data_IF_381556564619
#
_entry.id   IF_381556564619
#
_cell.length_a   1.000
_cell.length_b   1.000
_cell.length_c   1.000
_cell.angle_alpha   90.00
_cell.angle_beta   90.00
_cell.angle_gamma   90.00
#
_symmetry.space_group_name_H-M   'P 1'
#
loop_
_entity.id
_entity.type
_entity.pdbx_description
1 polymer ?
#
# COMPACT_ATOMS: atom_id res chain seq x y z
N UNK A 1 13.33 -12.97 -8.46
CA UNK A 1 14.60 -12.07 -7.66
C UNK A 1 13.67 -10.27 -7.64
N UNK A 2 13.55 -10.10 -6.01
CA UNK A 2 12.90 -9.10 -5.94
C UNK A 2 14.06 -7.68 -5.48
N UNK A 3 13.45 -6.76 -5.66
CA UNK A 3 14.64 -5.62 -5.02
C UNK A 3 13.37 -4.37 -4.61
N UNK A 4 14.29 -3.07 -3.89
CA UNK A 4 13.70 -1.90 -3.58
C UNK A 4 13.51 -1.26 -4.77
N UNK A 5 14.74 -1.13 -5.61
CA UNK A 5 14.55 0.09 -6.30
C UNK A 5 14.35 -0.67 -8.12
N UNK A 6 13.32 0.29 -8.81
CA UNK A 6 13.49 -0.14 -10.35
C UNK A 6 14.44 -0.08 -10.90
N UNK A 7 15.28 0.53 -10.46
CA UNK A 7 16.90 0.43 -10.89
C UNK A 7 17.61 -0.76 -10.99
N UNK A 8 18.00 -0.94 -9.50
CA UNK A 8 18.34 -2.48 -9.30
C UNK A 8 17.98 -3.39 -9.85
N UNK A 9 16.20 -3.77 -10.31
CA UNK A 9 15.62 -4.65 -10.79
C UNK A 9 16.29 -4.78 -12.14
N UNK A 10 15.96 -3.33 -13.27
CA UNK A 10 16.58 -3.23 -14.34
C UNK A 10 18.21 -3.52 -14.53
N UNK A 11 18.88 -3.45 -13.83
CA UNK A 11 20.52 -3.73 -13.88
C UNK A 11 20.73 -5.09 -13.98
N UNK A 12 20.20 -5.86 -12.87
CA UNK A 12 19.91 -7.29 -12.70
C UNK A 12 18.96 -8.18 -13.58
N UNK A 13 18.51 -7.38 -14.08
CA UNK A 13 17.85 -8.14 -15.45
C UNK A 13 18.57 -7.69 -16.55
N UNK A 14 19.44 -6.90 -17.09
CA UNK A 14 20.25 -6.37 -18.26
C UNK A 14 21.68 -7.84 -17.51
N UNK A 15 22.17 -7.77 -16.64
CA UNK A 15 23.30 -8.66 -16.00
C UNK A 15 22.79 -10.14 -16.08
N UNK A 16 21.48 -10.39 -16.19
CA UNK A 16 21.46 -11.96 -16.28
C UNK A 16 21.22 -12.03 -17.77
N UNK A 17 20.61 -11.17 -18.53
CA UNK A 17 20.64 -11.09 -20.00
C UNK A 17 22.06 -11.36 -20.89
N UNK A 18 22.93 -10.95 -20.00
CA UNK A 18 24.27 -10.67 -20.68
C UNK A 18 25.29 -12.18 -20.39
N UNK A 19 24.90 -12.70 -19.14
CA UNK A 19 25.47 -13.99 -18.79
C UNK A 19 24.78 -15.20 -19.26
N UNK A 20 23.38 -15.22 -19.98
CA UNK A 20 22.94 -16.46 -19.99
C UNK A 20 21.72 -16.25 -21.56
N UNK A 21 22.44 -15.10 -21.81
CA UNK A 21 21.51 -15.09 -23.50
C UNK A 21 20.00 -15.39 -23.34
N UNK A 22 19.09 -15.99 -24.43
CA UNK A 22 17.65 -15.80 -24.27
C UNK A 22 17.06 -16.35 -23.32
N UNK A 23 17.91 -16.97 -22.32
CA UNK A 23 17.55 -17.48 -21.97
C UNK A 23 16.96 -16.87 -20.14
N UNK A 24 17.48 -15.72 -20.07
CA UNK A 24 17.67 -14.74 -19.06
C UNK A 24 16.45 -13.49 -19.58
N UNK A 25 15.54 -14.08 -20.60
CA UNK A 25 14.68 -13.33 -20.83
C UNK A 25 13.43 -13.15 -20.24
N UNK A 26 13.01 -14.53 -19.21
CA UNK A 26 12.00 -15.38 -18.88
C UNK A 26 12.31 -15.02 -17.01
N UNK A 27 13.57 -14.15 -17.16
CA UNK A 27 13.99 -14.61 -15.40
C UNK A 27 13.19 -13.38 -14.83
N UNK A 28 11.98 -14.01 -13.68
CA UNK A 28 11.23 -13.01 -12.89
C UNK A 28 11.93 -11.82 -12.26
N UNK A 29 12.53 -10.89 -12.52
CA UNK A 29 13.05 -9.52 -11.51
C UNK A 29 12.39 -8.74 -11.40
N UNK A 30 12.22 -8.04 -10.46
CA UNK A 30 11.13 -7.17 -10.10
C UNK A 30 11.52 -6.32 -8.94
N UNK A 31 10.83 -5.30 -8.56
CA UNK A 31 10.31 -4.89 -7.32
C UNK A 31 9.48 -5.51 -6.09
N UNK A 32 9.79 -5.19 -5.19
CA UNK A 32 8.65 -6.16 -4.14
C UNK A 32 6.88 -5.81 -4.53
N UNK A 33 6.83 -4.07 -4.77
CA UNK A 33 5.52 -3.47 -5.37
C UNK A 33 5.12 -4.38 -6.72
N UNK A 34 6.12 -4.10 -7.92
CA UNK A 34 5.98 -4.96 -9.14
C UNK A 34 5.39 -6.17 -8.92
N UNK A 35 6.21 -7.39 -7.62
CA UNK A 35 5.82 -8.36 -7.78
C UNK A 35 3.97 -8.69 -6.87
N UNK A 36 3.94 -7.85 -5.97
CA UNK A 36 2.67 -7.83 -5.25
C UNK A 36 1.59 -7.36 -6.16
N UNK A 37 1.95 -6.23 -7.01
CA UNK A 37 0.83 -5.93 -7.97
C UNK A 37 0.31 -7.23 -8.48
N UNK A 38 1.77 -8.08 -9.60
CA UNK A 38 1.50 -8.86 -9.97
C UNK A 38 0.49 -9.99 -9.65
N UNK A 39 0.53 -10.23 -7.95
CA UNK A 39 -0.10 -11.28 -7.36
C UNK A 39 -1.59 -11.03 -7.13
N UNK A 40 -1.82 -9.75 -6.65
CA UNK A 40 -2.60 -8.76 -6.66
C UNK A 40 -3.36 -8.67 -7.93
N UNK A 41 -3.25 -8.62 -8.75
CA UNK A 41 -3.92 -8.83 -10.22
C UNK A 41 -4.86 -10.13 -10.55
N UNK A 42 -4.03 -11.33 -9.57
CA UNK A 42 -4.56 -12.74 -10.23
C UNK A 42 -5.80 -12.75 -9.01
N UNK A 43 -5.11 -12.47 -7.90
CA UNK A 43 -5.73 -13.43 -6.54
C UNK A 43 -6.66 -12.30 -5.58
N UNK A 44 -6.72 -11.06 -6.43
CA UNK A 44 -7.44 -10.09 -4.96
C UNK A 44 -8.97 -10.27 -4.95
N UNK A 45 -9.47 -10.76 -5.88
CA UNK A 45 -10.68 -11.03 -5.93
C UNK A 45 -11.46 -12.01 -4.88
N UNK A 46 -10.52 -12.42 -4.13
CA UNK A 46 -10.66 -13.31 -2.99
C UNK A 46 -10.86 -12.30 -1.67
N UNK A 47 -10.36 -11.06 -1.74
CA UNK A 47 -11.07 -10.21 -0.89
C UNK A 47 -11.47 -9.21 -0.77
N UNK A 48 -12.66 -9.72 -2.16
CA UNK A 48 -13.90 -8.72 -2.44
C UNK A 48 -13.41 -7.25 -3.69
N UNK A 49 -11.97 -7.32 -3.58
CA UNK A 49 -11.81 -6.13 -4.56
C UNK A 49 -11.53 -6.78 -6.13
N UNK A 50 -11.60 -5.59 -6.80
CA UNK A 50 -11.35 -5.72 -8.63
C UNK A 50 -10.30 -5.82 -8.48
N UNK A 51 -9.89 -6.63 -9.56
CA UNK A 51 -8.43 -7.31 -10.38
C UNK A 51 -7.94 -5.90 -10.95
N UNK A 52 -8.86 -4.87 -11.29
CA UNK A 52 -8.48 -3.58 -12.05
C UNK A 52 -7.82 -2.57 -11.48
N UNK A 53 -7.94 -2.53 -9.71
CA UNK A 53 -8.34 -1.56 -8.83
C UNK A 53 -6.83 -0.35 -8.94
N UNK A 54 -7.11 0.71 -8.69
CA UNK A 54 -5.96 2.05 -9.35
C UNK A 54 -4.82 1.69 -8.02
N UNK A 55 -3.60 2.12 -7.98
CA UNK A 55 -2.49 2.46 -7.57
C UNK A 55 -2.43 3.54 -6.97
N UNK A 56 -2.90 4.31 -6.01
CA UNK A 56 -2.42 5.73 -5.42
C UNK A 56 -1.38 5.86 -5.05
N UNK A 57 -0.45 7.23 -6.13
CA UNK A 57 1.00 7.63 -5.68
C UNK A 57 0.85 8.64 -4.81
N UNK A 58 1.77 9.82 -4.09
CA UNK A 58 1.65 10.63 -3.13
C UNK A 58 0.89 11.62 -3.18
N UNK A 59 0.48 12.08 -4.83
CA UNK A 59 -0.59 13.09 -5.41
C UNK A 59 -1.66 12.82 -4.78
N UNK A 60 -2.18 12.05 -5.44
CA UNK A 60 -3.46 10.61 -5.16
C UNK A 60 -3.65 10.55 -3.62
N UNK A 61 -2.88 10.38 -2.95
CA UNK A 61 -3.11 10.07 -1.46
C UNK A 61 -3.76 11.28 -0.77
N UNK A 62 -2.68 12.75 -1.21
CA UNK A 62 -3.34 13.81 -0.61
C UNK A 62 -4.26 14.57 -1.01
N UNK A 63 -4.73 14.07 -2.10
CA UNK A 63 -6.17 14.48 -2.98
C UNK A 63 -7.25 13.92 -2.27
N UNK A 64 -6.59 12.53 -1.00
CA UNK A 64 -7.79 11.67 -0.57
C UNK A 64 -8.26 12.83 1.26
N UNK A 65 -7.11 12.82 1.38
CA UNK A 65 -7.29 13.83 2.83
C UNK A 65 -7.75 14.99 2.27
N UNK A 66 -7.75 15.65 1.34
CA UNK A 66 -8.46 17.07 1.38
C UNK A 66 -9.75 16.90 2.17
N UNK A 67 -10.88 16.46 1.70
CA UNK A 67 -12.65 16.25 2.11
C UNK A 67 -12.39 15.66 3.58
N UNK A 68 -11.35 14.89 3.84
CA UNK A 68 -11.36 14.11 5.23
C UNK A 68 -10.91 16.08 6.50
N UNK A 69 -9.97 16.53 5.29
CA UNK A 69 -9.21 17.85 6.42
C UNK A 69 -10.73 18.62 7.00
N UNK A 70 -11.52 18.77 5.67
CA UNK A 70 -12.44 19.81 6.01
C UNK A 70 -13.50 18.89 6.76
N UNK A 71 -13.52 17.72 6.83
CA UNK A 71 -15.12 17.46 7.50
C UNK A 71 -14.72 17.20 9.18
N UNK A 72 -13.44 16.98 9.76
CA UNK A 72 -12.93 16.57 10.54
C UNK A 72 -12.61 18.40 11.42
N UNK A 73 -12.20 19.28 10.37
CA UNK A 73 -12.10 20.95 10.66
C UNK A 73 -11.09 20.82 11.00
N UNK A 74 -9.76 20.01 10.73
CA UNK A 74 -8.55 20.27 10.56
C UNK A 74 -7.98 20.99 9.49
N UNK A 75 -6.76 21.37 9.93
CA UNK A 75 -5.88 22.35 9.10
C UNK A 75 -4.66 22.09 8.85
N UNK A 76 -4.33 22.07 7.12
CA UNK A 76 -2.93 20.98 6.56
C UNK A 76 -1.84 22.17 7.03
N UNK A 77 -1.84 23.06 7.48
CA UNK A 77 -0.85 24.20 8.04
C UNK A 77 -0.09 23.16 9.23
N UNK A 78 -1.30 23.21 10.59
CA UNK A 78 -0.85 22.58 11.68
C UNK A 78 -0.85 21.29 11.63
N UNK A 79 -1.00 20.33 10.81
CA UNK A 79 -1.04 18.98 10.50
C UNK A 79 -0.71 18.33 9.34
N UNK A 80 0.28 18.54 8.78
CA UNK A 80 0.59 18.25 7.04
C UNK A 80 0.33 16.99 6.57
N UNK A 81 -0.20 17.18 5.70
CA UNK A 81 -0.67 16.06 4.64
C UNK A 81 0.47 14.54 4.81
N UNK A 82 1.73 15.37 4.88
CA UNK A 82 2.77 14.03 4.72
C UNK A 82 2.72 13.40 5.91
N UNK A 83 2.67 14.20 7.21
CA UNK A 83 2.78 13.76 8.72
C UNK A 83 1.41 12.64 9.00
N UNK A 84 0.33 12.82 8.33
CA UNK A 84 -0.51 12.11 8.28
C UNK A 84 -0.48 11.41 7.68
N UNK A 85 -0.08 11.10 6.33
CA UNK A 85 0.62 9.88 5.39
C UNK A 85 1.24 9.02 5.96
N UNK A 86 2.44 9.41 6.65
CA UNK A 86 3.44 8.80 7.83
C UNK A 86 2.85 7.70 8.72
N UNK A 87 1.99 8.73 9.64
CA UNK A 87 1.36 7.93 10.66
C UNK A 87 0.18 6.74 9.90
N UNK A 88 -0.43 7.15 9.12
CA UNK A 88 -1.03 5.94 8.64
C UNK A 88 -0.62 4.83 8.19
N UNK A 89 0.42 4.89 7.25
CA UNK A 89 1.92 3.86 6.87
C UNK A 89 2.33 3.29 8.40
N UNK A 90 2.47 3.86 9.18
CA UNK A 90 3.10 3.02 10.45
C UNK A 90 1.88 2.51 11.29
N UNK A 91 0.80 2.93 11.16
CA UNK A 91 -0.45 2.29 11.93
C UNK A 91 -0.70 1.06 11.28
N UNK A 92 -0.51 1.00 9.72
CA UNK A 92 -0.60 -0.05 8.84
C UNK A 92 0.35 -1.21 9.26
N UNK A 93 1.50 -0.83 9.11
CA UNK A 93 2.48 -1.53 8.88
C UNK A 93 2.78 -2.00 10.27
N UNK A 94 1.82 -1.59 11.36
CA UNK A 94 1.65 -2.18 12.67
C UNK A 94 0.54 -3.08 12.71
N UNK A 95 -0.33 -3.30 11.71
CA UNK A 95 -1.39 -4.00 11.88
C UNK A 95 -2.39 -3.48 12.70
N UNK A 96 -2.20 -2.35 13.17
CA UNK A 96 -2.86 -1.11 13.95
C UNK A 96 -4.07 -0.63 13.35
N UNK A 97 -5.52 -0.95 13.83
CA UNK A 97 -7.04 -0.73 12.69
C UNK A 97 -7.35 0.89 13.51
N UNK A 98 -8.04 1.34 12.72
CA UNK A 98 -7.92 2.83 12.75
C UNK A 98 -8.84 2.98 14.50
N UNK A 99 -9.74 2.26 14.73
CA UNK A 99 -10.49 2.08 15.94
C UNK A 99 -9.46 1.80 17.16
N UNK A 100 -8.18 1.00 16.94
CA UNK A 100 -7.19 0.81 18.36
C UNK A 100 -6.74 1.78 18.01
N UNK A 101 -6.15 2.53 16.99
CA UNK A 101 -5.40 3.75 17.04
C UNK A 101 -6.27 4.97 17.51
N UNK A 102 -7.52 5.01 17.74
CA UNK A 102 -8.27 5.99 18.30
C UNK A 102 -8.27 5.58 19.65
N UNK A 103 -8.66 4.21 20.31
CA UNK A 103 -7.88 3.91 21.35
C UNK A 103 -6.96 3.85 22.35
N UNK A 104 -5.57 3.79 21.55
CA UNK A 104 -4.43 3.61 22.30
C UNK A 104 -4.43 6.19 22.14
N UNK A 105 -4.59 6.44 21.71
CA UNK A 105 -4.77 7.79 21.49
C UNK A 105 -4.35 8.77 23.11
N UNK A 106 -3.15 9.33 22.99
CA UNK A 106 -2.78 10.01 24.29
C UNK A 106 -2.90 11.68 23.82
N UNK A 107 -2.96 11.94 23.21
CA UNK A 107 -3.31 13.13 23.16
C UNK A 107 -4.38 13.32 22.06
N UNK A 108 -4.64 15.24 21.47
CA UNK A 108 -5.48 15.77 20.76
C UNK A 108 -5.00 15.41 19.73
N UNK A 109 -3.69 15.22 19.41
CA UNK A 109 -3.02 15.35 18.04
C UNK A 109 -3.30 13.76 17.53
N UNK A 110 -2.98 13.25 18.56
CA UNK A 110 -3.00 11.13 18.38
C UNK A 110 -4.58 11.21 18.15
N UNK A 111 -5.43 11.18 18.34
CA UNK A 111 -7.08 10.96 18.03
C UNK A 111 -7.43 11.74 16.81
N UNK A 112 -6.34 13.09 16.15
CA UNK A 112 -7.12 13.32 15.23
C UNK A 112 -6.10 12.44 13.91
N UNK A 113 -5.18 12.31 14.23
CA UNK A 113 -4.23 11.15 13.26
C UNK A 113 -4.90 9.73 13.13
N UNK A 114 -5.69 9.80 14.39
CA UNK A 114 -6.55 8.33 14.60
C UNK A 114 -7.97 8.35 13.36
N UNK A 115 -8.79 9.46 13.43
CA UNK A 115 -9.68 10.23 12.52
C UNK A 115 -9.68 10.07 11.25
N UNK A 116 -7.98 10.62 11.20
CA UNK A 116 -7.93 11.00 9.50
C UNK A 116 -7.71 9.91 9.06
N UNK A 117 -7.03 8.48 9.99
CA UNK A 117 -6.62 6.97 9.14
C UNK A 117 -7.87 6.39 8.90
N UNK A 118 -8.89 6.86 9.89
CA UNK A 118 -10.41 6.16 9.53
C UNK A 118 -11.14 6.72 8.06
N UNK A 119 -10.84 7.79 8.37
CA UNK A 119 -11.54 8.83 7.12
C UNK A 119 -10.56 8.04 5.70
N UNK A 120 -9.01 8.26 5.74
CA UNK A 120 -8.27 7.85 4.34
C UNK A 120 -8.81 6.68 4.09
N UNK A 121 -8.96 5.13 4.71
CA UNK A 121 -9.13 4.08 4.68
C UNK A 121 -10.98 3.90 4.11
N UNK A 122 -12.19 4.81 4.89
CA UNK A 122 -12.87 4.63 4.42
C UNK A 122 -12.82 5.09 2.89
N UNK A 123 -12.39 5.92 2.33
CA UNK A 123 -12.36 7.12 1.17
C UNK A 123 -12.03 5.55 0.21
N UNK A 124 -10.77 5.13 0.61
CA UNK A 124 -9.92 4.26 -0.35
C UNK A 124 -10.85 3.28 -0.56
N UNK A 125 -11.20 2.75 0.14
CA UNK A 125 -12.07 1.84 -0.16
C UNK A 125 -13.45 1.84 -0.75
N UNK A 126 -14.07 2.87 -1.12
CA UNK A 126 -14.84 3.10 -1.82
C UNK A 126 -15.13 3.52 -3.10
N UNK A 127 -13.89 3.94 -2.98
CA UNK A 127 -12.76 4.12 -4.79
C UNK A 127 -12.05 2.46 -5.01
N UNK A 128 -12.03 1.80 -4.18
CA UNK A 128 -11.38 0.74 -4.32
C UNK A 128 -10.19 0.51 -5.14
N UNK A 129 -9.32 1.71 -4.36
CA UNK A 129 -7.96 2.15 -4.53
C UNK A 129 -7.03 0.95 -3.61
N UNK A 130 -5.92 0.98 -4.17
CA UNK A 130 -4.65 0.44 -3.28
C UNK A 130 -3.56 1.76 -2.83
N UNK A 131 -3.05 2.09 -2.11
CA UNK A 131 -1.53 2.72 -1.90
C UNK A 131 -0.31 1.52 -1.78
N UNK A 132 0.59 2.12 -1.86
CA UNK A 132 1.73 1.18 -1.80
C UNK A 132 1.78 0.54 -0.92
N UNK A 133 1.64 0.65 0.60
CA UNK A 133 1.64 -0.02 1.93
C UNK A 133 0.79 -1.23 1.47
N UNK A 134 -0.73 -1.19 0.97
CA UNK A 134 -1.75 -1.89 0.94
C UNK A 134 -1.11 -3.17 -0.18
N UNK A 135 0.01 -2.55 -0.82
CA UNK A 135 0.08 -3.34 -1.77
C UNK A 135 0.67 -5.24 -1.19
N UNK A 136 1.77 -4.18 -0.28
CA UNK A 136 2.49 -5.57 0.29
C UNK A 136 1.62 -6.26 1.30
N UNK A 137 0.61 -5.57 2.25
CA UNK A 137 -0.14 -5.89 3.43
C UNK A 137 -1.34 -6.81 3.05
N UNK A 138 -1.97 -6.28 1.52
CA UNK A 138 -3.03 -7.63 0.99
C UNK A 138 -2.22 -9.18 0.14
N UNK A 139 -1.44 -8.95 -0.14
CA UNK A 139 -0.33 -9.91 -0.31
C UNK A 139 -0.12 -11.31 0.76
N UNK A 140 0.30 -10.12 2.21
CA UNK A 140 0.64 -10.92 3.03
C UNK A 140 -1.19 -11.30 3.65
N UNK A 141 -2.08 -10.79 3.68
CA UNK A 141 -3.23 -11.19 3.98
C UNK A 141 -3.65 -12.41 3.11
N UNK A 142 -3.89 -12.28 2.15
CA UNK A 142 -4.18 -13.39 0.66
C UNK A 142 -3.39 -14.74 1.07
N UNK A 143 -2.20 -14.45 1.65
CA UNK A 143 -1.33 -15.56 1.69
C UNK A 143 -1.57 -16.60 2.79
N UNK A 144 -1.75 -15.80 4.25
CA UNK A 144 -1.99 -15.95 5.52
C UNK A 144 -3.97 -16.66 5.32
N UNK A 145 -4.67 -16.53 4.86
CA UNK A 145 -5.89 -16.27 4.70
C UNK A 145 -6.12 -17.61 3.58
N UNK A 146 -5.47 -17.92 2.28
CA UNK A 146 -5.47 -18.84 1.39
C UNK A 146 -4.53 -19.49 1.47
N UNK A 147 -3.87 -20.70 1.95
CA UNK A 147 -2.84 -21.24 2.36
C UNK A 147 -2.05 -22.15 0.30
N UNK A 148 -3.46 -22.52 -0.26
CA UNK A 148 -3.64 -22.80 -1.46
C UNK A 148 -2.89 -21.90 -2.67
N UNK A 149 -2.87 -20.63 -2.37
CA UNK A 149 -2.57 -19.45 -3.25
C UNK A 149 -1.05 -19.30 -3.20
N UNK A 150 -0.69 -19.43 -1.79
CA UNK A 150 0.55 -19.24 -1.44
C UNK A 150 1.48 -20.00 -2.08
N UNK A 151 0.85 -21.56 -1.67
CA UNK A 151 1.49 -22.52 -2.73
C UNK A 151 1.79 -22.63 -4.05
N UNK A 152 1.30 -21.72 -5.18
CA UNK A 152 1.23 -21.92 -6.69
C UNK A 152 3.24 -21.05 -7.03
#
# INVERSE_FOLDING_TARGET
>A
AVTFTNKAANEMKERVIELIGKNGVGAQISTYHSFAVRILRKEIEVLGYPSNFNILDDIDQKMILKPIYKTLNLSSKTMSPRIVLENISKFKMNGTSPEEALEQAKSDTDKALAKMYKGYMKQKEQIRSLDFDDLLLFVDKIFNENPEIAQK
#
